data_IF_179540437378
#
_entry.id   IF_179540437378
#
_cell.length_a   1.000
_cell.length_b   1.000
_cell.length_c   1.000
_cell.angle_alpha   90.00
_cell.angle_beta   90.00
_cell.angle_gamma   90.00
#
_symmetry.space_group_name_H-M   'P 1'
#
loop_
_entity.id
_entity.type
_entity.pdbx_description
1 polymer ?
#
# COMPACT_ATOMS: atom_id res chain seq x y z
N UNK A 1 -31.34 -7.10 3.30
CA UNK A 1 -29.86 -6.63 2.56
C UNK A 1 -29.04 -6.90 3.80
N UNK A 2 -28.18 -7.55 3.79
CA UNK A 2 -27.25 -8.14 4.75
C UNK A 2 -26.14 -6.56 4.87
N UNK A 3 -26.29 -6.11 6.31
CA UNK A 3 -25.59 -5.28 6.34
C UNK A 3 -24.00 -5.13 6.68
N UNK A 4 -23.76 -4.58 6.36
CA UNK A 4 -22.13 -3.99 6.74
C UNK A 4 -21.66 -4.01 8.51
N UNK A 5 -22.42 -4.33 9.68
CA UNK A 5 -22.45 -3.41 10.85
C UNK A 5 -21.13 -4.54 11.64
N UNK A 6 -20.30 -3.87 11.86
CA UNK A 6 -19.48 -4.58 13.31
C UNK A 6 -18.09 -5.76 12.73
N UNK A 7 -17.39 -4.70 11.64
CA UNK A 7 -16.45 -5.53 10.96
C UNK A 7 -15.44 -3.99 11.03
N UNK A 8 -14.07 -3.97 11.57
CA UNK A 8 -13.03 -3.18 11.67
C UNK A 8 -12.05 -3.72 10.59
N UNK A 9 -11.94 -2.90 9.38
CA UNK A 9 -11.11 -3.30 8.44
C UNK A 9 -9.77 -2.51 8.57
N UNK A 10 -8.91 -3.33 8.71
CA UNK A 10 -7.33 -3.06 8.29
C UNK A 10 -6.56 -3.19 7.14
N UNK A 11 -5.69 -2.48 6.64
CA UNK A 11 -4.76 -2.20 5.98
C UNK A 11 -3.37 -2.40 5.93
N UNK A 12 -2.71 -3.97 6.24
CA UNK A 12 -1.43 -4.31 6.71
C UNK A 12 -0.65 -3.90 5.31
N UNK A 13 0.46 -3.62 5.15
CA UNK A 13 0.92 -3.70 4.19
C UNK A 13 2.83 -3.54 4.61
N UNK A 14 3.27 -4.17 3.83
CA UNK A 14 4.96 -4.67 4.21
C UNK A 14 5.79 -3.81 2.69
N UNK A 15 6.20 -2.94 2.55
CA UNK A 15 6.65 -2.38 1.19
C UNK A 15 8.69 -2.18 1.83
N UNK A 16 8.86 -2.67 0.48
CA UNK A 16 10.28 -2.59 0.73
C UNK A 16 10.35 -1.76 -0.44
N UNK A 17 11.30 -0.47 -0.91
CA UNK A 17 12.17 -0.13 -2.37
C UNK A 17 12.03 1.32 -2.07
N UNK A 18 11.67 1.59 -3.34
CA UNK A 18 11.56 2.87 -3.94
C UNK A 18 9.83 3.88 -3.33
N UNK A 19 10.03 5.39 -3.44
CA UNK A 19 9.18 6.01 -3.35
C UNK A 19 7.72 5.34 -3.62
N UNK A 20 6.61 5.11 -3.16
CA UNK A 20 5.32 4.98 -3.41
C UNK A 20 4.29 5.70 -2.66
N UNK A 21 2.77 5.60 -3.06
CA UNK A 21 2.15 5.89 -2.84
C UNK A 21 0.62 5.11 -2.51
N UNK A 22 0.04 4.53 -1.44
CA UNK A 22 -0.81 3.62 -1.04
C UNK A 22 -2.12 4.02 -1.50
N UNK A 23 -3.27 3.44 -2.21
CA UNK A 23 -4.52 3.39 -2.62
C UNK A 23 -5.66 2.50 -2.27
N UNK A 24 -6.86 2.75 -1.65
CA UNK A 24 -7.80 1.92 -1.65
C UNK A 24 -8.82 2.92 -2.55
N UNK A 25 -9.76 2.13 -3.37
CA UNK A 25 -10.66 2.82 -4.29
C UNK A 25 -10.43 4.22 -4.67
N UNK A 26 -8.89 4.54 -5.03
CA UNK A 26 -8.78 5.45 -5.63
C UNK A 26 -8.24 6.81 -4.85
N UNK A 27 -8.72 6.43 -3.22
CA UNK A 27 -8.04 7.20 -2.64
C UNK A 27 -6.54 7.20 -1.96
N UNK A 28 -5.82 8.47 -1.72
CA UNK A 28 -4.43 8.04 -1.19
C UNK A 28 -4.56 7.90 0.65
N UNK A 29 -4.25 6.95 1.20
CA UNK A 29 -3.78 6.72 2.54
C UNK A 29 -2.62 6.78 3.12
N UNK A 30 -1.41 6.59 2.57
CA UNK A 30 -0.18 6.91 2.78
C UNK A 30 0.79 6.91 1.76
N UNK A 31 1.67 7.47 1.82
CA UNK A 31 2.70 7.65 0.56
C UNK A 31 3.95 7.87 1.76
N UNK A 32 5.43 7.34 0.97
CA UNK A 32 6.61 7.31 1.58
C UNK A 32 7.11 7.83 0.30
N UNK A 33 7.83 9.08 0.65
CA UNK A 33 9.03 9.96 -0.40
C UNK A 33 10.23 9.27 -0.26
N UNK A 34 10.80 8.26 0.66
CA UNK A 34 12.05 7.64 1.08
C UNK A 34 12.22 6.05 0.55
N UNK A 35 13.89 5.57 0.73
CA UNK A 35 13.69 4.47 0.33
C UNK A 35 13.92 3.38 1.57
N UNK A 36 13.94 2.12 1.74
CA UNK A 36 13.86 1.42 2.63
C UNK A 36 12.22 0.54 3.04
N UNK A 37 12.05 -0.29 3.97
CA UNK A 37 11.49 -1.42 4.40
C UNK A 37 10.66 -0.31 5.37
N UNK A 38 9.04 -0.17 5.12
CA UNK A 38 7.70 0.21 5.76
C UNK A 38 6.69 -0.83 5.56
N UNK A 39 6.72 -0.78 6.80
CA UNK A 39 5.71 -1.44 7.90
C UNK A 39 4.63 -0.95 8.18
N UNK A 40 3.12 -0.78 7.97
CA UNK A 40 2.08 -0.59 8.57
C UNK A 40 0.96 -0.94 8.95
N UNK A 41 0.09 -0.22 9.55
CA UNK A 41 -1.71 -1.20 9.66
C UNK A 41 -2.34 0.17 9.63
N UNK A 42 -3.15 -0.08 8.28
CA UNK A 42 -4.24 1.70 8.19
C UNK A 42 -5.71 0.81 8.51
N UNK A 43 -6.47 1.84 9.55
CA UNK A 43 -8.35 1.64 9.61
C UNK A 43 -8.53 2.16 8.48
N UNK A 44 -9.25 1.56 7.38
CA UNK A 44 -9.78 1.65 6.16
C UNK A 44 -11.32 1.62 6.32
N UNK A 45 -12.15 1.78 7.40
CA UNK A 45 -13.76 1.11 7.47
C UNK A 45 -14.60 1.89 6.53
N UNK A 46 -13.81 3.17 6.66
CA UNK A 46 -14.52 4.57 5.88
C UNK A 46 -14.45 4.35 4.39
N UNK A 47 -13.38 3.50 3.59
CA UNK A 47 -13.11 3.55 2.49
C UNK A 47 -13.44 2.15 1.76
N UNK A 48 -13.53 0.97 2.55
CA UNK A 48 -13.96 0.09 1.93
C UNK A 48 -15.72 -0.45 1.66
N UNK A 49 -16.10 -0.34 0.52
CA UNK A 49 -17.57 -0.83 0.55
C UNK A 49 -17.54 -2.20 0.05
N UNK A 50 -19.37 -2.10 -0.07
CA UNK A 50 -19.66 -3.56 -0.18
C UNK A 50 -19.16 -4.02 -1.75
N UNK A 51 -19.02 -5.18 -2.36
CA UNK A 51 -18.37 -5.74 -3.55
C UNK A 51 -16.65 -5.63 -3.59
N UNK A 52 -16.24 -5.24 -5.10
CA UNK A 52 -15.12 -5.36 -5.40
C UNK A 52 -14.60 -3.79 -4.68
N UNK A 53 -13.32 -4.17 -4.11
CA UNK A 53 -12.30 -3.10 -3.41
C UNK A 53 -10.90 -3.32 -4.20
N UNK A 54 -10.60 -2.07 -4.73
CA UNK A 54 -9.15 -2.08 -5.19
C UNK A 54 -8.67 -1.45 -4.68
N UNK A 55 -6.48 -2.15 -4.36
CA UNK A 55 -6.04 -1.80 -3.65
C UNK A 55 -4.73 -1.04 -4.33
N UNK A 56 -4.11 -0.15 -4.24
CA UNK A 56 -3.07 0.06 -5.31
C UNK A 56 -1.67 0.71 -4.89
N UNK A 57 -0.60 0.33 -5.22
CA UNK A 57 0.80 0.69 -4.89
C UNK A 57 1.04 1.54 -6.13
N UNK A 58 1.30 2.18 -5.68
CA UNK A 58 1.68 3.54 -7.23
C UNK A 58 3.38 3.61 -6.88
N UNK A 59 4.00 3.59 -7.34
CA UNK A 59 5.58 3.31 -7.68
C UNK A 59 5.52 5.48 -8.05
N UNK A 60 6.62 6.11 -7.18
CA UNK A 60 6.34 7.42 -7.47
C UNK A 60 7.97 7.95 -7.69
N UNK A 61 8.78 7.90 -8.99
CA UNK A 61 10.17 7.76 -8.88
C UNK A 61 10.73 8.37 -8.13
N UNK A 62 11.95 8.81 -8.04
CA UNK A 62 12.75 10.14 -7.14
C UNK A 62 13.40 10.33 -8.01
N UNK A 63 14.03 11.42 -7.86
CA UNK A 63 14.64 12.41 -8.22
C UNK A 63 15.98 13.28 -7.54
N UNK A 64 17.04 12.02 -8.29
CA UNK A 64 18.32 12.47 -7.95
C UNK A 64 19.02 13.74 -8.95
N UNK A 65 20.01 14.30 -7.98
CA UNK A 65 20.77 15.10 -8.52
C UNK A 65 21.95 14.36 -9.53
N UNK A 66 22.24 14.63 -10.15
CA UNK A 66 23.35 14.16 -11.41
C UNK A 66 24.22 15.27 -11.07
N UNK A 67 25.18 14.58 -9.95
CA UNK A 67 26.71 15.69 -9.58
C UNK A 67 27.79 15.92 -11.01
N UNK A 68 27.47 15.05 -11.93
CA UNK A 68 28.49 15.89 -12.89
C UNK A 68 27.65 16.77 -13.71
N UNK A 69 26.36 16.69 -14.09
CA UNK A 69 25.43 17.70 -14.97
C UNK A 69 24.69 18.63 -14.14
N UNK A 70 24.48 18.55 -12.91
CA UNK A 70 23.41 19.34 -11.55
C UNK A 70 22.19 19.25 -12.37
N UNK A 71 21.99 18.26 -13.26
CA UNK A 71 20.01 17.76 -13.62
C UNK A 71 19.72 16.89 -12.59
N UNK A 72 18.10 16.74 -12.23
CA UNK A 72 17.46 16.26 -11.55
C UNK A 72 17.44 14.99 -12.69
N UNK A 73 17.77 13.82 -12.65
CA UNK A 73 17.57 12.82 -13.35
C UNK A 73 16.43 11.84 -12.63
N UNK A 74 15.10 10.68 -12.81
CA UNK A 74 14.74 10.03 -12.69
C UNK A 74 15.88 8.68 -12.20
N UNK A 75 15.37 8.54 -10.71
CA UNK A 75 16.01 7.19 -10.22
C UNK A 75 14.79 6.16 -10.35
N UNK A 76 15.05 4.99 -11.26
CA UNK A 76 14.47 4.38 -10.93
C UNK A 76 15.07 3.12 -10.31
N UNK A 77 14.36 3.14 -8.76
CA UNK A 77 14.92 1.71 -8.12
C UNK A 77 15.04 0.76 -8.73
N UNK A 78 15.73 -0.51 -8.68
CA UNK A 78 15.71 -1.56 -8.93
C UNK A 78 14.77 -3.24 -8.06
N UNK A 79 14.70 -2.56 -6.95
CA UNK A 79 14.04 -3.46 -6.07
C UNK A 79 12.79 -3.22 -5.45
N UNK A 80 11.42 -3.16 -5.84
CA UNK A 80 10.33 -3.06 -5.34
C UNK A 80 9.60 -4.56 -4.46
N UNK A 81 9.30 -4.45 -3.73
CA UNK A 81 8.46 -5.55 -2.96
C UNK A 81 7.29 -5.00 -2.21
N UNK A 82 6.43 -5.38 -2.16
CA UNK A 82 5.07 -5.23 -1.62
C UNK A 82 4.18 -6.50 -1.20
N UNK A 83 4.27 -6.40 -0.21
CA UNK A 83 2.78 -7.24 0.36
C UNK A 83 1.91 -6.46 0.96
N UNK A 84 0.60 -6.57 0.87
CA UNK A 84 -0.49 -6.02 1.04
C UNK A 84 -1.78 -7.20 1.56
N UNK A 85 -2.26 -6.92 2.58
CA UNK A 85 -2.97 -7.51 3.30
C UNK A 85 -4.37 -6.65 3.79
N UNK A 86 -5.56 -6.86 3.44
CA UNK A 86 -6.78 -6.70 4.28
C UNK A 86 -7.20 -8.12 5.16
N UNK A 87 -7.71 -7.07 6.35
CA UNK A 87 -7.73 -8.29 7.67
C UNK A 87 -9.26 -7.31 8.07
N UNK A 88 -10.23 -7.98 8.14
CA UNK A 88 -11.67 -7.89 8.77
C UNK A 88 -11.57 -8.72 10.25
N UNK A 89 -12.06 -7.81 11.77
CA UNK A 89 -11.68 -8.20 12.60
C UNK A 89 -13.12 -8.07 13.45
N UNK A 90 -13.89 -9.15 13.52
CA UNK A 90 -15.54 -9.21 13.73
C UNK A 90 -15.18 -9.14 15.28
N UNK A 91 -16.16 -8.12 15.92
CA UNK A 91 -16.67 -7.64 17.33
C UNK A 91 -16.28 -8.57 18.43
N UNK A 92 -16.55 -10.56 17.75
CA UNK A 92 -16.08 -11.77 18.87
C UNK A 92 -14.45 -11.78 18.52
N UNK A 93 -13.47 -11.04 18.49
CA UNK A 93 -12.24 -11.10 18.09
C UNK A 93 -11.89 -12.08 17.31
N UNK A 94 -12.86 -12.36 16.20
CA UNK A 94 -12.89 -13.23 14.93
C UNK A 94 -11.89 -12.37 13.74
N UNK A 95 -10.51 -13.04 13.62
CA UNK A 95 -9.75 -12.23 12.21
C UNK A 95 -9.57 -12.84 11.22
N UNK A 96 -10.63 -12.08 10.06
CA UNK A 96 -10.11 -12.74 8.53
C UNK A 96 -9.66 -12.07 7.77
N UNK A 97 -8.81 -12.69 7.21
CA UNK A 97 -7.49 -12.48 6.52
C UNK A 97 -7.65 -12.54 4.93
N UNK A 98 -7.57 -11.45 4.17
CA UNK A 98 -7.94 -11.60 2.66
C UNK A 98 -6.10 -11.15 2.20
N UNK A 99 -5.12 -12.00 1.80
CA UNK A 99 -3.56 -11.28 1.16
C UNK A 99 -4.35 -10.99 -0.25
N UNK A 100 -3.92 -9.89 -0.33
CA UNK A 100 -4.62 -9.22 -1.70
C UNK A 100 -3.44 -9.26 -2.63
N UNK A 101 -2.24 -8.91 -2.83
CA UNK A 101 -1.65 -9.33 -3.43
C UNK A 101 -0.29 -9.22 -3.09
N UNK A 102 0.96 -10.20 -3.19
CA UNK A 102 2.30 -10.01 -3.46
C UNK A 102 3.05 -9.06 -4.54
N UNK A 103 3.45 -8.13 -4.71
CA UNK A 103 3.83 -7.62 -6.14
C UNK A 103 5.45 -7.81 -5.76
N UNK A 104 6.42 -7.93 -6.87
CA UNK A 104 7.69 -7.91 -6.58
C UNK A 104 7.87 -7.59 -8.22
N UNK A 105 8.86 -6.88 -7.87
CA UNK A 105 9.50 -6.52 -9.65
C UNK A 105 10.76 -6.87 -9.19
N UNK A 106 11.04 -8.26 -9.65
CA UNK A 106 12.40 -9.05 -10.02
C UNK A 106 12.95 -8.45 -11.73
N UNK A 107 14.21 -7.94 -11.86
CA UNK A 107 14.55 -7.14 -13.02
C UNK A 107 15.28 -9.11 -13.93
#
# INVERSE_FOLDING_TARGET
>A
MADIPNRQHYLDFDVQGASWVLRLNGVDLWSRGSTGLCSSSLPVNDLVKKGENTVSLVHVPTRKLDPETGVFVLEHHDHFGAEIRLQAIAREGRREEITMKQATCLQ
#
